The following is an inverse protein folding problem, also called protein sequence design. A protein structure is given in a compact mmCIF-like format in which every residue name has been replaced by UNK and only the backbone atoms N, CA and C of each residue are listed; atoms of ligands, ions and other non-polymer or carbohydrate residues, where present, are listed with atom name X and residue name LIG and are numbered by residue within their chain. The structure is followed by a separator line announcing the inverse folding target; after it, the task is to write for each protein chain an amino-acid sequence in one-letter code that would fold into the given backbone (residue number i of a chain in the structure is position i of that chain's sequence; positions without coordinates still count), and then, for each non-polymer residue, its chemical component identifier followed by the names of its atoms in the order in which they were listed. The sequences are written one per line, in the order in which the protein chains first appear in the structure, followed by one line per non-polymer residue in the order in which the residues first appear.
data_IF_381997511498
#
_entry.id   IF_381997511498
#
_cell.length_a   1.000
_cell.length_b   1.000
_cell.length_c   1.000
_cell.angle_alpha   90.00
_cell.angle_beta   90.00
_cell.angle_gamma   90.00
#
_symmetry.space_group_name_H-M   'P 1'
#
loop_
_entity.id
_entity.type
_entity.pdbx_description
1 polymer ?
#
# COMPACT_ATOMS: atom_id res chain seq x y z
N UNK A 1 -20.14 -32.02 -36.67
CA UNK A 1 -20.64 -32.95 -35.39
C UNK A 1 -19.89 -32.75 -34.12
N UNK A 2 -19.64 -31.81 -33.66
CA UNK A 2 -20.14 -30.83 -33.13
C UNK A 2 -19.10 -29.04 -32.71
N UNK A 3 -20.29 -29.12 -33.45
CA UNK A 3 -19.74 -26.84 -33.33
C UNK A 3 -20.76 -26.54 -32.61
N UNK A 4 -20.79 -26.27 -31.30
CA UNK A 4 -21.58 -25.51 -30.41
C UNK A 4 -21.46 -25.86 -29.04
N UNK A 5 -21.34 -24.85 -28.22
CA UNK A 5 -21.36 -24.97 -27.06
C UNK A 5 -19.66 -24.42 -26.20
N UNK A 6 -19.69 -23.22 -26.69
CA UNK A 6 -18.84 -22.19 -25.79
C UNK A 6 -19.16 -20.20 -26.19
N UNK A 7 -20.13 -19.93 -26.30
CA UNK A 7 -20.45 -18.76 -26.84
C UNK A 7 -21.31 -18.41 -26.18
N UNK A 8 -21.93 -18.28 -24.89
CA UNK A 8 -23.06 -18.25 -23.90
C UNK A 8 -22.32 -17.55 -22.52
N UNK A 9 -21.73 -16.75 -22.63
CA UNK A 9 -21.57 -15.69 -21.26
C UNK A 9 -21.70 -14.34 -21.39
N UNK A 10 -21.68 -13.66 -22.88
CA UNK A 10 -21.38 -12.24 -23.38
C UNK A 10 -22.64 -11.91 -22.81
N UNK A 11 -23.67 -12.53 -22.20
CA UNK A 11 -25.04 -11.49 -21.78
C UNK A 11 -24.67 -10.38 -20.55
N UNK A 12 -24.52 -9.17 -20.91
CA UNK A 12 -24.24 -8.57 -19.45
C UNK A 12 -26.05 -8.83 -19.13
N UNK A 13 -26.43 -9.39 -18.03
CA UNK A 13 -26.73 -8.98 -16.93
C UNK A 13 -27.32 -7.56 -16.27
N UNK A 14 -28.22 -7.04 -16.97
CA UNK A 14 -28.58 -5.55 -16.82
C UNK A 14 -29.51 -5.49 -15.83
N UNK A 15 -29.69 -6.65 -15.14
CA UNK A 15 -30.36 -6.61 -14.16
C UNK A 15 -29.67 -6.82 -12.15
N UNK A 16 -29.77 -5.59 -11.69
CA UNK A 16 -28.98 -5.79 -10.31
C UNK A 16 -29.33 -6.69 -9.85
N UNK A 17 -28.10 -7.09 -9.02
CA UNK A 17 -27.87 -8.02 -8.03
C UNK A 17 -28.55 -8.30 -7.24
N UNK A 18 -29.56 -9.52 -7.10
CA UNK A 18 -30.20 -9.77 -5.97
C UNK A 18 -29.71 -9.90 -4.21
N UNK A 19 -30.23 -9.06 -3.41
CA UNK A 19 -29.61 -9.15 -2.01
C UNK A 19 -28.53 -10.19 -1.50
N UNK A 20 -29.41 -11.68 -2.07
CA UNK A 20 -28.51 -12.66 -1.76
C UNK A 20 -27.19 -12.91 -2.55
N UNK A 21 -27.04 -12.62 -3.92
CA UNK A 21 -26.15 -12.37 -4.73
C UNK A 21 -24.81 -11.51 -3.96
N UNK A 22 -25.42 -10.07 -4.12
CA UNK A 22 -24.45 -9.56 -2.89
C UNK A 22 -23.77 -10.05 -1.72
N UNK A 23 -24.82 -10.38 -0.54
CA UNK A 23 -24.41 -11.01 0.47
C UNK A 23 -23.28 -12.37 0.33
N UNK A 24 -23.23 -13.10 -0.64
CA UNK A 24 -22.73 -14.17 -1.28
C UNK A 24 -21.28 -13.92 -1.77
N UNK A 25 -21.63 -12.99 -2.52
CA UNK A 25 -20.24 -12.09 -3.18
C UNK A 25 -19.45 -11.71 -1.98
N UNK A 26 -20.13 -10.65 -0.51
CA UNK A 26 -19.62 -10.61 0.29
C UNK A 26 -18.82 -11.79 0.91
N UNK A 27 -19.68 -13.02 1.05
CA UNK A 27 -18.72 -14.12 1.93
C UNK A 27 -17.74 -14.54 0.93
N UNK A 28 -18.01 -14.89 0.27
CA UNK A 28 -16.86 -15.25 -0.80
C UNK A 28 -15.56 -14.27 -1.22
N UNK A 29 -15.66 -13.00 -0.14
CA UNK A 29 -14.27 -11.86 -0.61
C UNK A 29 -14.47 -11.20 -2.03
N UNK A 30 -15.76 -11.47 -2.61
CA UNK A 30 -15.76 -10.52 -3.86
C UNK A 30 -16.13 -9.36 -3.84
N UNK A 31 -15.54 -8.26 -3.17
CA UNK A 31 -16.10 -6.61 -3.30
C UNK A 31 -15.23 -6.08 -4.21
N UNK A 32 -16.35 -4.88 -4.28
CA UNK A 32 -16.15 -3.68 -5.52
C UNK A 32 -14.65 -2.96 -4.57
N UNK A 33 -13.56 -3.45 -4.84
CA UNK A 33 -11.99 -2.38 -4.54
C UNK A 33 -12.34 -1.51 -5.82
N UNK A 34 -12.61 -0.12 -5.74
CA UNK A 34 -12.17 0.81 -6.88
C UNK A 34 -10.26 1.08 -6.81
N UNK A 35 -9.40 0.92 -7.39
CA UNK A 35 -8.25 1.35 -7.59
C UNK A 35 -8.16 2.72 -7.79
N UNK A 36 -8.51 3.19 -8.24
CA UNK A 36 -8.72 4.65 -8.05
C UNK A 36 -9.05 5.65 -7.03
N UNK A 37 -9.63 4.98 -5.77
CA UNK A 37 -9.74 5.57 -4.91
C UNK A 37 -8.72 5.37 -3.85
N UNK A 38 -8.05 4.27 -3.74
CA UNK A 38 -6.76 3.96 -3.18
C UNK A 38 -5.46 4.66 -3.38
N UNK A 39 -5.51 4.71 -4.65
CA UNK A 39 -4.38 5.26 -5.65
C UNK A 39 -4.78 7.24 -5.16
N UNK A 40 -5.96 7.25 -5.44
CA UNK A 40 -6.18 9.03 -5.04
C UNK A 40 -5.77 9.38 -3.92
N UNK A 41 -6.35 8.84 -2.82
CA UNK A 41 -5.87 8.69 -1.23
C UNK A 41 -4.27 8.62 -1.13
N UNK A 42 -3.37 7.96 -1.92
CA UNK A 42 -2.62 7.90 -1.62
C UNK A 42 -1.43 9.31 -2.17
N UNK A 43 -1.91 9.90 -3.35
CA UNK A 43 -1.39 10.58 -4.03
C UNK A 43 -1.72 11.94 -3.19
N UNK A 44 -2.96 12.34 -3.08
CA UNK A 44 -3.33 13.08 -1.90
C UNK A 44 -2.57 13.71 -0.24
N UNK A 45 -2.31 11.85 -0.06
CA UNK A 45 -1.94 12.11 1.38
C UNK A 45 -0.44 12.43 1.19
N UNK A 46 0.21 11.43 0.44
CA UNK A 46 1.88 11.94 -0.16
C UNK A 46 1.83 13.56 -0.10
N UNK A 47 1.05 14.27 -1.31
CA UNK A 47 0.98 15.78 -1.57
C UNK A 47 1.40 16.39 -0.54
N UNK A 48 0.08 16.19 0.63
CA UNK A 48 -0.43 17.17 1.41
C UNK A 48 1.05 16.83 2.68
N UNK A 49 1.76 15.63 2.69
CA UNK A 49 2.86 15.15 3.53
C UNK A 49 3.84 15.78 2.80
N UNK A 50 4.50 16.12 1.84
CA UNK A 50 5.24 17.07 1.52
C UNK A 50 5.07 18.36 1.66
N UNK A 51 4.18 18.97 1.49
CA UNK A 51 3.45 20.33 1.98
C UNK A 51 3.69 20.62 3.27
N UNK A 52 3.45 19.56 4.19
CA UNK A 52 3.02 20.11 5.93
C UNK A 52 4.82 19.70 6.05
N UNK A 53 5.34 18.73 5.74
CA UNK A 53 6.28 18.11 6.46
C UNK A 53 7.57 18.15 5.67
N UNK A 54 7.77 18.76 4.15
CA UNK A 54 8.84 18.97 3.51
C UNK A 54 9.85 20.09 3.92
N UNK A 55 9.51 20.89 4.92
CA UNK A 55 10.19 22.31 5.60
C UNK A 55 11.08 21.59 6.35
N UNK A 56 10.75 20.57 7.39
CA UNK A 56 10.83 19.90 8.38
C UNK A 56 11.68 18.57 7.74
N UNK A 57 11.14 17.88 7.00
CA UNK A 57 12.02 17.10 6.78
C UNK A 57 13.75 17.65 5.86
N UNK A 58 13.32 18.55 5.06
CA UNK A 58 15.04 19.08 4.67
C UNK A 58 15.62 19.75 5.65
N UNK A 59 15.51 20.22 6.90
CA UNK A 59 15.83 20.79 7.64
C UNK A 59 16.69 19.76 8.52
N UNK A 60 16.11 18.25 8.80
CA UNK A 60 16.44 16.90 9.73
C UNK A 60 17.55 16.36 8.47
N UNK A 61 17.22 16.75 7.68
CA UNK A 61 18.67 15.80 6.50
C UNK A 61 19.64 17.23 6.67
N UNK A 62 19.59 17.94 6.20
CA UNK A 62 20.81 19.11 6.93
C UNK A 62 21.21 18.63 7.82
N UNK A 63 20.54 18.83 9.17
CA UNK A 63 21.34 18.31 10.31
C UNK A 63 22.40 17.56 10.75
N UNK A 64 21.62 16.27 10.00
CA UNK A 64 22.03 14.74 9.48
C UNK A 64 23.30 14.86 8.66
N UNK A 65 23.22 15.63 8.10
CA UNK A 65 24.42 15.84 6.88
C UNK A 65 25.54 16.60 7.68
N UNK A 66 25.13 17.89 8.27
CA UNK A 66 26.00 18.30 9.39
C UNK A 66 26.99 17.46 9.95
N UNK A 67 25.76 16.82 10.79
CA UNK A 67 26.71 15.91 12.16
C UNK A 67 27.47 14.67 12.03
N UNK A 68 27.35 14.07 10.37
CA UNK A 68 28.21 13.32 10.30
C UNK A 68 28.84 13.79 9.26
N UNK A 69 29.34 14.77 8.68
CA UNK A 69 30.16 15.30 8.11
C UNK A 69 31.16 16.06 8.17
N UNK A 70 30.81 16.57 10.11
CA UNK A 70 31.43 17.00 10.88
C UNK A 70 31.91 16.32 12.01
N UNK A 71 32.78 15.58 12.21
CA UNK A 71 33.27 14.41 12.58
C UNK A 71 34.55 14.81 13.40
N UNK A 72 35.13 14.74 15.01
CA UNK A 72 36.43 14.98 15.38
C UNK A 72 36.62 13.57 15.26
N UNK A 73 38.15 13.83 15.15
CA UNK A 73 39.22 12.75 15.22
C UNK A 73 38.92 11.30 16.04
N UNK A 74 38.79 12.10 17.92
CA UNK A 74 38.26 11.34 18.38
C UNK A 74 36.96 10.09 18.43
N UNK A 75 35.83 10.75 18.29
CA UNK A 75 34.67 9.94 17.66
C UNK A 75 35.33 9.18 16.44
N UNK A 76 35.80 9.48 15.86
CA UNK A 76 35.59 8.24 14.42
C UNK A 76 36.71 6.80 15.19
N UNK A 77 37.60 6.87 16.12
CA UNK A 77 38.43 6.24 16.97
C UNK A 77 37.63 5.38 17.72
N UNK A 78 36.35 5.86 18.43
CA UNK A 78 35.82 4.90 19.04
C UNK A 78 34.65 4.58 18.59
N UNK A 79 34.49 3.31 18.06
CA UNK A 79 32.98 2.74 17.83
C UNK A 79 31.64 3.21 18.91
N UNK A 80 31.79 3.35 20.05
CA UNK A 80 30.95 3.47 20.67
C UNK A 80 30.48 4.91 20.79
N UNK A 81 31.38 5.84 20.05
CA UNK A 81 30.81 7.13 19.90
C UNK A 81 30.32 7.06 18.57
N UNK A 82 31.08 6.35 17.67
CA UNK A 82 30.26 6.38 16.11
C UNK A 82 28.99 5.60 16.11
N UNK A 83 28.37 4.84 17.10
CA UNK A 83 27.14 3.97 17.10
C UNK A 83 26.22 5.26 17.54
N UNK A 84 26.69 5.78 18.99
CA UNK A 84 25.56 7.34 19.36
C UNK A 84 25.45 8.16 18.52
N UNK A 85 26.09 8.52 17.73
CA UNK A 85 26.22 9.46 16.63
C UNK A 85 24.72 8.98 15.35
N UNK A 86 25.47 7.63 14.89
CA UNK A 86 24.14 6.54 14.57
C UNK A 86 23.02 7.21 14.84
N UNK A 87 23.09 6.67 16.10
CA UNK A 87 21.44 6.57 16.11
C UNK A 87 20.97 8.17 16.49
N UNK A 88 21.21 9.01 17.11
CA UNK A 88 21.02 10.43 16.54
C UNK A 88 20.61 10.73 15.49
N UNK A 89 21.45 10.59 14.60
CA UNK A 89 20.91 10.79 12.79
C UNK A 89 19.49 10.01 12.38
N UNK A 90 19.73 8.33 12.75
CA UNK A 90 18.48 7.61 12.18
C UNK A 90 17.25 8.21 12.92
N UNK A 91 17.04 8.66 14.27
CA UNK A 91 16.33 8.77 15.12
C UNK A 91 15.61 10.53 14.61
N UNK A 92 16.49 11.43 13.93
CA UNK A 92 16.10 12.38 13.64
C UNK A 92 15.30 12.50 12.15
N UNK A 93 15.73 11.24 11.56
CA UNK A 93 15.15 10.83 10.48
C UNK A 93 14.12 10.10 10.56
N UNK A 94 14.10 8.99 10.86
CA UNK A 94 12.55 8.25 11.70
C UNK A 94 11.74 9.12 12.34
N UNK A 95 11.79 10.07 12.94
CA UNK A 95 10.96 11.06 13.35
C UNK A 95 10.12 11.46 12.59
N UNK A 96 10.62 12.29 11.23
CA UNK A 96 9.30 12.77 9.89
C UNK A 96 9.41 11.73 9.31
N UNK A 97 10.20 11.14 8.42
CA UNK A 97 9.91 9.77 8.29
C UNK A 97 9.06 8.98 8.33
N UNK A 98 8.85 8.50 9.71
CA UNK A 98 8.03 7.51 10.15
C UNK A 98 6.63 8.17 10.56
N UNK A 99 6.28 9.48 10.91
CA UNK A 99 5.09 9.70 10.68
C UNK A 99 4.72 10.04 9.02
N UNK A 100 5.26 9.95 8.06
CA UNK A 100 4.64 10.54 6.90
C UNK A 100 4.51 8.69 6.14
N UNK A 101 5.31 7.82 6.44
CA UNK A 101 4.88 6.16 6.57
C UNK A 101 3.80 5.90 7.00
N UNK A 102 3.33 6.39 8.23
CA UNK A 102 2.38 5.68 9.04
C UNK A 102 1.53 6.46 7.98
N UNK A 103 1.33 7.81 7.95
CA UNK A 103 0.17 8.40 7.27
C UNK A 103 -0.61 7.81 5.70
N UNK A 104 0.71 7.37 4.93
CA UNK A 104 1.10 7.03 3.83
C UNK A 104 0.00 5.25 3.77
N UNK A 105 0.80 5.08 5.06
CA UNK A 105 0.13 3.44 5.14
C UNK A 105 -1.25 3.44 5.53
N UNK A 106 -1.86 4.72 6.55
CA UNK A 106 -3.27 4.58 6.89
C UNK A 106 -4.28 5.24 5.82
N UNK A 107 -3.79 6.35 4.42
CA UNK A 107 -4.05 5.88 3.15
C UNK A 107 -4.14 5.18 2.97
N UNK A 108 -3.74 4.34 2.26
CA UNK A 108 -3.24 2.66 1.65
C UNK A 108 -4.39 2.11 2.55
N UNK A 109 -4.42 2.09 3.89
CA UNK A 109 -5.33 0.96 4.57
C UNK A 109 -6.90 1.61 4.30
N UNK A 110 -7.24 2.72 4.23
CA UNK A 110 -8.51 3.87 4.20
C UNK A 110 -9.19 3.25 2.68
N UNK A 111 -7.94 3.34 1.72
CA UNK A 111 -8.45 3.38 0.14
C UNK A 111 -8.50 1.99 0.23
N UNK A 112 -8.06 0.92 0.60
CA UNK A 112 -8.68 -0.44 0.40
C UNK A 112 -10.18 -0.73 0.99
N UNK A 113 -10.03 -0.29 2.26
CA UNK A 113 -11.48 -0.81 3.20
C UNK A 113 -12.57 0.27 2.40
N UNK A 114 -12.13 1.43 1.95
CA UNK A 114 -13.65 2.39 1.43
C UNK A 114 -14.61 2.09 0.61
N UNK A 115 -14.87 1.05 -0.01
CA UNK A 115 -15.54 0.76 -0.66
C UNK A 115 -15.98 -0.13 -0.97
N UNK A 116 -15.37 -1.66 -0.54
CA UNK A 116 -15.75 -3.09 -0.15
C UNK A 116 -16.19 -2.95 1.30
N UNK A 117 -15.48 -2.29 2.04
CA UNK A 117 -15.96 -2.49 3.72
C UNK A 117 -15.05 -3.76 4.38
N UNK A 118 -14.92 -3.47 5.68
CA UNK A 118 -14.03 -4.89 6.52
C UNK A 118 -14.68 -5.87 6.30
N UNK A 119 -14.59 -7.18 5.43
CA UNK A 119 -15.07 -7.86 5.43
C UNK A 119 -13.63 -9.45 5.22
N UNK A 120 -13.71 -9.89 6.43
CA UNK A 120 -13.48 -11.18 6.61
C UNK A 120 -13.89 -12.54 6.06
N UNK A 121 -12.69 -12.64 4.81
CA UNK A 121 -13.26 -13.76 4.55
C UNK A 121 -11.91 -15.05 4.13
N UNK A 122 -11.73 -15.97 4.20
CA UNK A 122 -10.58 -16.76 4.55
C UNK A 122 -10.85 -17.33 3.13
N UNK A 123 -12.06 -17.50 2.33
CA UNK A 123 -12.37 -18.46 0.94
C UNK A 123 -11.29 -17.85 -0.30
N UNK A 124 -10.85 -16.71 0.10
CA UNK A 124 -10.00 -16.08 -1.01
C UNK A 124 -8.42 -16.46 -1.13
N UNK A 125 -8.21 -17.03 0.64
CA UNK A 125 -6.77 -17.19 1.01
C UNK A 125 -6.12 -18.84 0.54
N UNK A 126 -7.26 -19.45 0.04
CA UNK A 126 -7.20 -20.68 -0.21
C UNK A 126 -6.57 -20.75 -1.79
N UNK A 127 -5.30 -21.55 -2.07
CA UNK A 127 -4.84 -21.40 -3.47
C UNK A 127 -5.50 -22.14 -4.21
N UNK A 128 -5.85 -21.24 -5.54
CA UNK A 128 -6.61 -21.66 -6.47
C UNK A 128 -5.65 -22.16 -7.50
N UNK A 129 -5.22 -23.46 -7.85
CA UNK A 129 -4.38 -23.49 -8.71
C UNK A 129 -4.64 -23.11 -10.23
N UNK A 130 -6.12 -22.55 -10.58
CA UNK A 130 -6.64 -21.65 -11.88
C UNK A 130 -5.96 -20.63 -12.06
N UNK A 131 -5.15 -19.74 -10.77
CA UNK A 131 -4.69 -18.38 -10.73
C UNK A 131 -2.92 -18.92 -11.67
N UNK A 132 -2.49 -19.81 -11.48
CA UNK A 132 -1.07 -20.37 -11.79
C UNK A 132 -1.03 -20.89 -12.90
N UNK A 133 -2.31 -21.00 -14.08
CA UNK A 133 -2.02 -21.16 -15.33
C UNK A 133 -1.76 -19.96 -16.21
N UNK A 134 -0.58 -20.31 -16.93
CA UNK A 134 0.14 -18.97 -17.86
C UNK A 134 -0.69 -18.61 -18.97
N UNK A 135 -1.56 -19.60 -19.50
CA UNK A 135 -2.63 -19.84 -20.49
C UNK A 135 -3.79 -18.49 -20.54
N UNK A 136 -3.95 -18.86 -19.32
CA UNK A 136 -5.19 -17.46 -18.61
C UNK A 136 -5.00 -16.11 -18.10
N UNK A 137 -3.52 -15.78 -18.41
CA UNK A 137 -2.85 -14.59 -17.88
C UNK A 137 -2.78 -13.93 -19.58
N UNK A 138 -2.65 -14.84 -20.59
CA UNK A 138 -2.62 -14.56 -21.82
C UNK A 138 -3.74 -13.86 -22.42
N UNK A 139 -4.98 -14.31 -21.62
CA UNK A 139 -6.31 -13.66 -22.59
C UNK A 139 -7.12 -12.79 -21.97
N UNK A 140 -6.47 -12.57 -21.02
CA UNK A 140 -6.92 -10.91 -20.36
C UNK A 140 -6.57 -9.47 -20.34
#
# INVERSE_FOLDING_TARGET
MKAMAEEENGQEKTEDATFKRLEKAREEGQVARSRELGTTLLLMTGGFSVLIFGATLSRQIQSVMLTNFDFDRVSAMDPSRMLAHLSVSVEALLSVVGIILFLLMLAGAFGAIGLGGWIFSAKPMQPKLSRLNPIAGLKR
#
